data_IF_005427184875
#
_entry.id   IF_005427184875
#
_cell.length_a   1.000
_cell.length_b   1.000
_cell.length_c   1.000
_cell.angle_alpha   90.00
_cell.angle_beta   90.00
_cell.angle_gamma   90.00
#
_symmetry.space_group_name_H-M   'P 1'
#
loop_
_entity.id
_entity.type
_entity.pdbx_description
1 polymer ?
#
# COMPACT_ATOMS: atom_id res chain seq x y z
N UNK A 1 2.34 -38.24 -1.87
CA UNK A 1 3.19 -37.56 -0.26
C UNK A 1 4.43 -38.26 -0.74
N UNK A 2 5.72 -37.71 -0.02
CA UNK A 2 6.87 -38.37 -0.10
C UNK A 2 6.87 -39.33 1.39
N UNK A 3 7.20 -40.24 2.25
CA UNK A 3 7.12 -40.60 3.31
C UNK A 3 8.34 -39.77 4.28
N UNK A 4 9.17 -39.11 3.58
CA UNK A 4 9.81 -38.26 4.40
C UNK A 4 9.62 -37.08 4.47
N UNK A 5 9.35 -36.29 5.43
CA UNK A 5 9.11 -34.60 5.53
C UNK A 5 10.42 -34.10 5.67
N UNK A 6 11.36 -34.29 5.95
CA UNK A 6 12.75 -33.55 6.33
C UNK A 6 13.46 -34.20 5.39
N UNK A 7 14.27 -33.37 4.01
CA UNK A 7 15.32 -34.12 3.72
C UNK A 7 16.60 -33.62 3.45
N UNK A 8 17.18 -34.72 2.93
CA UNK A 8 19.04 -34.05 2.88
C UNK A 8 19.24 -32.78 1.70
N UNK A 9 19.90 -32.17 1.58
CA UNK A 9 20.65 -30.87 0.84
C UNK A 9 20.47 -31.50 -0.66
N UNK A 10 20.94 -32.62 -0.96
CA UNK A 10 20.83 -33.05 -2.26
C UNK A 10 19.93 -33.48 -2.59
N UNK A 11 19.12 -33.52 -1.89
CA UNK A 11 17.27 -34.21 -2.52
C UNK A 11 16.86 -32.62 -3.07
N UNK A 12 16.94 -31.25 -1.71
CA UNK A 12 16.40 -29.86 -1.71
C UNK A 12 16.69 -29.46 -3.33
N UNK A 13 18.07 -29.64 -3.65
CA UNK A 13 18.57 -28.59 -4.70
C UNK A 13 18.04 -29.38 -5.89
N UNK A 14 17.87 -30.70 -5.94
CA UNK A 14 17.46 -31.39 -7.01
C UNK A 14 15.84 -31.50 -7.45
N UNK A 15 15.11 -30.90 -5.53
CA UNK A 15 13.69 -30.42 -5.85
C UNK A 15 13.23 -28.86 -6.40
N UNK A 16 14.08 -28.08 -5.82
CA UNK A 16 14.46 -26.69 -6.12
C UNK A 16 14.65 -26.81 -7.32
N UNK A 17 15.60 -27.08 -8.15
CA UNK A 17 16.03 -27.51 -10.08
C UNK A 17 15.09 -27.35 -10.42
N UNK A 18 13.53 -28.02 -9.99
CA UNK A 18 12.50 -27.94 -10.39
C UNK A 18 11.41 -26.43 -10.79
N UNK A 19 11.94 -25.84 -9.78
CA UNK A 19 10.89 -24.84 -9.34
C UNK A 19 11.19 -23.07 -10.51
N UNK A 20 12.67 -23.56 -11.52
CA UNK A 20 12.64 -22.97 -12.10
C UNK A 20 14.21 -21.68 -12.49
N UNK A 21 14.39 -21.09 -13.17
CA UNK A 21 15.47 -20.61 -13.44
C UNK A 21 16.09 -18.91 -12.54
N UNK A 22 15.18 -18.68 -12.07
CA UNK A 22 14.90 -17.40 -11.58
C UNK A 22 14.09 -17.20 -9.95
N UNK A 23 15.22 -16.92 -8.75
CA UNK A 23 14.43 -17.13 -7.52
C UNK A 23 15.02 -15.51 -6.99
N UNK A 24 13.86 -15.24 -6.30
CA UNK A 24 14.55 -14.00 -5.24
C UNK A 24 15.28 -14.35 -4.39
N UNK A 25 15.59 -13.65 -3.35
CA UNK A 25 16.59 -13.49 -2.15
C UNK A 25 16.11 -12.91 -1.16
N UNK A 26 15.29 -12.79 -0.66
CA UNK A 26 14.25 -11.96 0.73
C UNK A 26 15.01 -12.04 1.90
N UNK A 27 15.51 -11.08 2.78
CA UNK A 27 16.14 -10.64 4.22
C UNK A 27 15.22 -10.88 5.14
N UNK A 28 15.62 -11.70 6.13
CA UNK A 28 14.46 -12.20 6.45
C UNK A 28 14.86 -10.90 7.91
N UNK A 29 13.65 -10.21 8.71
CA UNK A 29 14.68 -9.42 10.38
C UNK A 29 14.83 -10.32 11.25
N UNK A 30 15.68 -9.90 11.98
CA UNK A 30 16.39 -10.52 12.96
C UNK A 30 16.20 -12.07 14.30
N UNK A 31 14.93 -11.30 14.13
CA UNK A 31 14.12 -12.24 15.10
C UNK A 31 13.13 -13.62 14.20
N UNK A 32 13.98 -13.91 13.07
CA UNK A 32 13.34 -15.00 11.97
C UNK A 32 14.20 -15.81 11.92
N UNK A 33 14.53 -17.02 11.84
CA UNK A 33 15.54 -17.75 11.37
C UNK A 33 14.69 -18.94 10.01
N UNK A 34 15.40 -18.89 9.00
CA UNK A 34 16.64 -18.37 8.73
C UNK A 34 16.78 -16.82 8.36
N UNK A 35 18.09 -16.12 8.02
CA UNK A 35 18.52 -15.12 7.92
C UNK A 35 17.96 -14.36 6.28
N UNK A 36 17.42 -15.45 5.86
CA UNK A 36 16.89 -15.35 3.82
C UNK A 36 16.20 -16.05 4.03
N UNK A 37 15.42 -15.72 3.09
CA UNK A 37 14.27 -16.94 2.16
C UNK A 37 14.49 -16.91 0.70
N UNK A 38 14.23 -18.00 -0.02
CA UNK A 38 14.57 -18.25 -1.67
C UNK A 38 13.39 -18.33 -2.36
N UNK A 39 12.82 -17.75 -2.71
CA UNK A 39 11.43 -17.94 -3.58
C UNK A 39 11.52 -17.96 -4.95
N UNK A 40 11.26 -19.72 -6.00
CA UNK A 40 11.34 -19.22 -7.12
C UNK A 40 10.44 -18.81 -7.90
N UNK A 41 10.60 -17.55 -8.62
CA UNK A 41 9.80 -17.06 -9.50
C UNK A 41 9.44 -17.63 -10.85
N UNK A 42 7.55 -17.67 -10.62
CA UNK A 42 7.33 -18.19 -12.52
C UNK A 42 7.77 -17.73 -13.47
N UNK A 43 7.88 -17.66 -14.65
CA UNK A 43 8.04 -17.64 -15.71
C UNK A 43 7.30 -16.03 -16.24
N UNK A 44 8.38 -15.36 -16.94
CA UNK A 44 7.31 -13.94 -16.88
C UNK A 44 6.20 -14.13 -18.62
N UNK A 45 5.22 -13.90 -18.28
CA UNK A 45 4.07 -13.65 -19.17
C UNK A 45 4.29 -12.20 -19.99
N UNK A 46 4.22 -12.67 -21.18
CA UNK A 46 4.28 -11.08 -21.71
C UNK A 46 3.10 -10.60 -23.06
N UNK A 47 2.23 -11.83 -23.07
CA UNK A 47 1.24 -12.16 -23.39
C UNK A 47 0.06 -13.27 -23.30
N UNK A 48 -0.74 -12.84 -22.23
CA UNK A 48 -1.74 -14.37 -21.78
C UNK A 48 -2.54 -14.68 -23.12
N UNK A 49 -3.15 -16.30 -22.65
CA UNK A 49 -3.98 -16.26 -23.61
C UNK A 49 -5.18 -15.99 -23.32
N UNK A 50 -5.47 -16.04 -22.01
CA UNK A 50 -7.02 -15.79 -21.52
C UNK A 50 -6.75 -14.72 -20.20
N UNK A 51 -7.56 -13.99 -19.87
CA UNK A 51 -7.69 -13.45 -18.27
C UNK A 51 -8.58 -13.94 -17.85
N UNK A 52 -8.86 -14.19 -16.82
CA UNK A 52 -9.64 -14.41 -15.37
C UNK A 52 -9.80 -13.40 -14.30
N UNK A 53 -8.38 -12.90 -14.22
CA UNK A 53 -8.47 -12.32 -12.74
C UNK A 53 -7.46 -11.42 -12.34
N UNK A 54 -7.73 -9.80 -12.08
CA UNK A 54 -6.56 -9.39 -12.11
C UNK A 54 -6.47 -8.98 -10.23
N UNK A 55 -5.06 -8.89 -9.76
CA UNK A 55 -4.65 -8.89 -8.73
C UNK A 55 -4.15 -7.66 -8.23
N UNK A 56 -4.39 -6.74 -7.36
CA UNK A 56 -3.53 -5.33 -7.55
C UNK A 56 -3.42 -4.79 -5.95
N UNK A 57 -2.08 -4.02 -5.83
CA UNK A 57 -1.76 -3.25 -4.75
C UNK A 57 -2.81 -2.13 -4.60
N UNK A 58 -2.89 -1.81 -3.57
CA UNK A 58 -3.68 -0.44 -2.80
C UNK A 58 -2.71 0.53 -3.05
N UNK A 59 -1.64 1.00 -2.04
CA UNK A 59 -1.11 2.05 -2.42
C UNK A 59 -0.32 2.30 -3.62
N UNK A 60 -0.31 3.53 -4.10
CA UNK A 60 0.94 3.41 -5.62
C UNK A 60 0.06 2.66 -6.76
N UNK A 61 -0.57 2.14 -6.59
CA UNK A 61 -1.47 1.26 -7.52
C UNK A 61 -3.08 1.89 -8.20
N UNK A 62 -3.41 1.93 -7.15
CA UNK A 62 -4.75 2.23 -6.73
C UNK A 62 -4.77 3.36 -6.23
N UNK A 63 -4.00 3.83 -5.21
CA UNK A 63 -4.56 5.36 -4.65
C UNK A 63 -3.48 5.81 -4.12
N UNK A 64 -3.44 6.98 -4.13
CA UNK A 64 -2.60 8.06 -3.52
C UNK A 64 -2.14 8.38 -2.02
N UNK A 65 -2.28 7.06 -1.38
CA UNK A 65 -1.87 7.56 -0.02
C UNK A 65 -0.65 7.55 1.07
N UNK A 66 0.48 7.47 -0.27
CA UNK A 66 1.76 7.52 0.05
C UNK A 66 2.29 9.11 0.60
N UNK A 67 1.37 10.20 0.50
CA UNK A 67 1.32 11.36 1.09
C UNK A 67 1.17 11.55 2.16
N UNK A 68 0.07 10.73 2.98
CA UNK A 68 -0.30 10.45 4.21
C UNK A 68 1.04 10.01 4.98
N UNK A 69 1.78 9.01 4.48
CA UNK A 69 2.37 8.16 5.06
C UNK A 69 3.85 9.25 4.98
N UNK A 70 4.57 9.67 3.77
CA UNK A 70 5.42 11.11 3.74
C UNK A 70 5.24 11.87 4.88
N UNK A 71 4.04 12.35 4.97
CA UNK A 71 3.38 13.04 5.90
C UNK A 71 3.76 12.67 7.35
N UNK A 72 3.22 11.61 7.57
CA UNK A 72 3.71 10.44 9.23
C UNK A 72 5.12 10.14 9.09
N UNK A 73 5.83 10.03 8.14
CA UNK A 73 7.01 9.45 8.41
C UNK A 73 8.14 10.79 8.65
N UNK A 74 7.76 12.17 8.31
CA UNK A 74 8.24 13.44 8.18
C UNK A 74 7.67 14.02 10.09
N UNK A 75 6.50 13.66 10.09
CA UNK A 75 5.96 13.81 11.62
C UNK A 75 7.06 13.71 12.90
N UNK A 76 6.95 12.17 12.38
CA UNK A 76 7.73 11.07 13.04
C UNK A 76 9.08 11.81 13.56
N UNK A 77 9.80 12.25 12.44
CA UNK A 77 11.11 12.85 12.55
C UNK A 77 11.45 13.86 13.15
N UNK A 78 10.30 15.13 12.73
CA UNK A 78 10.04 17.07 13.59
C UNK A 78 9.69 16.43 14.91
N UNK A 79 9.37 15.28 15.65
CA UNK A 79 8.89 15.50 17.20
C UNK A 79 9.79 14.55 17.96
N UNK A 80 11.07 13.54 17.46
CA UNK A 80 12.18 13.23 17.68
C UNK A 80 13.44 13.47 17.66
N UNK A 81 13.11 14.70 16.65
CA UNK A 81 14.56 15.39 16.70
C UNK A 81 14.25 17.46 16.88
N UNK A 82 13.04 17.56 17.73
CA UNK A 82 12.33 18.70 18.38
C UNK A 82 12.63 19.91 17.16
N UNK A 83 12.32 19.43 15.94
CA UNK A 83 11.95 19.83 14.60
C UNK A 83 10.72 20.17 13.95
N UNK A 84 9.36 20.38 14.55
CA UNK A 84 8.31 20.97 14.57
C UNK A 84 8.23 22.14 13.33
N UNK A 85 9.18 23.20 13.58
CA UNK A 85 9.04 24.28 12.57
C UNK A 85 9.92 24.16 11.55
N UNK A 86 9.51 24.84 10.31
CA UNK A 86 9.34 24.68 8.83
C UNK A 86 10.60 25.87 8.49
N UNK A 87 11.09 26.29 9.22
CA UNK A 87 11.76 27.22 9.07
C UNK A 87 13.09 27.20 9.16
N UNK A 88 13.20 26.20 10.62
CA UNK A 88 14.40 25.39 10.69
C UNK A 88 14.78 24.09 10.29
N UNK A 89 13.42 23.39 9.73
CA UNK A 89 13.79 22.07 8.70
C UNK A 89 13.18 22.40 7.97
N UNK A 90 13.22 22.14 6.73
CA UNK A 90 12.49 21.95 5.21
C UNK A 90 11.48 20.69 5.63
N UNK A 91 11.92 19.78 5.96
CA UNK A 91 11.67 18.39 5.78
C UNK A 91 12.18 17.02 5.40
N UNK A 92 11.72 16.11 4.80
CA UNK A 92 12.43 15.12 4.11
C UNK A 92 12.82 15.68 2.55
N UNK A 93 13.81 15.13 2.25
CA UNK A 93 14.91 15.61 0.94
C UNK A 93 13.84 14.99 0.15
N UNK A 94 13.40 14.97 -1.13
CA UNK A 94 13.00 14.49 -2.02
C UNK A 94 13.92 13.58 -3.01
N UNK A 95 15.02 13.51 -2.88
CA UNK A 95 15.64 12.62 -3.96
C UNK A 95 16.64 11.49 -2.90
N UNK A 96 16.57 12.28 -1.79
CA UNK A 96 17.86 11.17 -1.04
C UNK A 96 16.36 10.25 -0.29
N UNK A 97 15.21 10.53 0.29
CA UNK A 97 14.92 10.27 1.33
C UNK A 97 13.94 9.93 0.58
N UNK A 98 12.79 9.69 -0.32
CA UNK A 98 11.90 9.40 -1.02
C UNK A 98 11.92 8.03 -1.27
N UNK A 99 13.01 7.68 -2.17
CA UNK A 99 13.27 6.70 -2.82
C UNK A 99 13.51 5.11 -1.37
N UNK A 100 13.79 5.78 -0.63
CA UNK A 100 13.73 4.72 0.78
C UNK A 100 12.94 4.76 1.69
N UNK A 101 11.92 5.32 1.37
CA UNK A 101 10.45 5.79 2.52
C UNK A 101 9.58 5.13 1.80
N UNK A 102 9.45 4.52 0.58
CA UNK A 102 8.07 4.27 0.11
C UNK A 102 8.11 2.92 -0.84
N UNK A 103 7.08 2.05 -1.04
CA UNK A 103 7.21 0.99 -1.53
C UNK A 103 8.14 -0.50 -1.11
N UNK A 104 8.67 -0.55 0.34
CA UNK A 104 9.06 -1.23 1.17
C UNK A 104 8.63 -1.36 2.61
N UNK A 105 8.51 -1.90 3.90
CA UNK A 105 8.26 -1.61 5.50
C UNK A 105 7.92 -0.23 5.64
N UNK A 106 6.88 -0.33 6.39
CA UNK A 106 7.00 1.05 7.23
C UNK A 106 8.22 1.54 8.38
N UNK A 107 8.50 -0.35 8.88
CA UNK A 107 9.93 -0.84 9.85
C UNK A 107 11.10 -0.30 9.20
N UNK A 108 11.02 -0.54 8.00
CA UNK A 108 12.47 -0.11 6.92
C UNK A 108 12.71 1.46 6.50
N UNK A 109 11.55 1.99 6.38
CA UNK A 109 11.37 3.03 6.44
C UNK A 109 11.70 4.31 7.56
N UNK A 110 11.51 3.57 8.39
CA UNK A 110 11.71 4.34 9.66
C UNK A 110 13.31 4.13 10.37
N UNK A 111 13.75 2.43 10.17
CA UNK A 111 15.23 2.20 10.01
C UNK A 111 16.10 3.33 9.26
N UNK A 112 15.43 3.64 8.29
CA UNK A 112 16.60 4.50 7.07
C UNK A 112 16.97 5.75 7.48
N UNK A 113 15.29 6.41 8.16
CA UNK A 113 15.25 7.63 8.87
C UNK A 113 15.96 7.89 10.17
N UNK A 114 16.01 7.13 10.70
CA UNK A 114 16.54 7.25 12.21
C UNK A 114 18.46 7.40 11.31
N UNK A 115 18.22 6.62 10.87
CA UNK A 115 20.16 6.38 10.70
C UNK A 115 20.34 7.52 10.13
N UNK A 116 19.57 8.25 8.94
CA UNK A 116 19.86 9.41 8.26
C UNK A 116 19.88 10.98 9.03
N UNK A 117 18.83 10.45 10.18
CA UNK A 117 18.60 11.68 11.18
C UNK A 117 19.42 11.68 12.06
N UNK A 118 20.41 10.59 13.00
CA UNK A 118 20.44 10.06 13.62
C UNK A 118 21.63 11.53 14.87
N UNK A 119 21.93 12.56 13.93
CA UNK A 119 22.91 13.14 14.94
C UNK A 119 21.92 14.57 15.09
N UNK A 120 20.34 14.26 15.09
CA UNK A 120 19.89 15.23 15.48
C UNK A 120 18.73 15.01 16.21
N UNK A 121 19.05 13.08 17.07
CA UNK A 121 18.06 12.76 17.41
C UNK A 121 18.32 13.20 19.81
N UNK A 122 16.99 13.56 19.76
CA UNK A 122 16.94 14.34 21.07
C UNK A 122 15.70 12.69 22.19
N UNK A 123 16.71 12.37 22.59
CA UNK A 123 16.27 11.70 23.83
C UNK A 123 15.09 11.91 24.51
N UNK A 124 14.82 13.61 25.11
CA UNK A 124 13.72 13.86 26.07
C UNK A 124 12.70 13.78 24.94
N UNK A 125 12.83 14.43 23.42
CA UNK A 125 11.91 14.41 22.92
C UNK A 125 10.87 12.85 21.89
N UNK A 126 12.04 12.10 22.32
CA UNK A 126 10.98 10.26 21.75
C UNK A 126 10.39 10.50 22.98
N UNK A 127 11.15 10.13 24.58
CA UNK A 127 10.38 9.81 25.33
C UNK A 127 8.87 10.58 25.71
N UNK A 128 9.04 11.61 25.15
CA UNK A 128 7.47 12.40 25.57
C UNK A 128 6.63 12.14 24.17
N UNK A 129 7.34 11.86 23.25
CA UNK A 129 6.68 11.78 22.11
C UNK A 129 5.86 10.36 22.30
N UNK A 130 6.61 9.26 22.52
CA UNK A 130 6.56 7.85 22.81
C UNK A 130 5.62 7.76 23.86
N UNK A 131 5.31 8.52 25.18
CA UNK A 131 4.45 7.94 26.13
C UNK A 131 2.96 9.14 26.08
N UNK A 132 3.12 10.08 24.67
CA UNK A 132 1.86 10.31 24.08
C UNK A 132 1.10 9.64 23.24
N UNK A 133 1.97 8.78 22.35
CA UNK A 133 1.51 7.36 21.77
C UNK A 133 0.41 6.38 22.61
N UNK A 134 1.10 6.17 23.59
CA UNK A 134 0.52 5.44 24.32
C UNK A 134 -0.85 5.58 25.14
N UNK A 135 -0.60 6.62 25.40
CA UNK A 135 -1.62 7.63 25.68
C UNK A 135 -3.00 7.92 24.54
N UNK A 136 -2.14 8.54 23.68
CA UNK A 136 -3.28 8.79 22.48
C UNK A 136 -3.95 7.22 21.70
N UNK A 137 -3.39 6.52 21.93
CA UNK A 137 -3.65 4.92 21.28
C UNK A 137 -4.33 4.44 22.46
N UNK A 138 -4.61 4.14 23.51
CA UNK A 138 -5.21 3.77 24.63
C UNK A 138 -6.60 4.69 24.59
N UNK A 139 -6.41 5.86 24.28
CA UNK A 139 -8.04 6.59 24.25
C UNK A 139 -8.22 6.89 23.02
N UNK A 140 -7.70 6.47 22.04
CA UNK A 140 -8.58 6.96 20.40
C UNK A 140 -8.51 5.83 20.11
N UNK A 141 -7.12 4.81 19.80
CA UNK A 141 -6.69 4.24 19.20
C UNK A 141 -8.26 3.31 18.85
N UNK A 142 -8.19 2.70 17.60
CA UNK A 142 -9.62 1.72 16.85
C UNK A 142 -9.15 0.68 17.02
N UNK A 143 -7.93 -0.02 16.20
CA UNK A 143 -7.14 -1.33 16.10
C UNK A 143 -7.33 -1.86 17.50
N UNK A 144 -7.49 -2.85 17.96
CA UNK A 144 -7.35 -3.54 19.43
C UNK A 144 -6.05 -4.16 19.05
N UNK A 145 -5.32 -4.70 18.22
CA UNK A 145 -4.28 -5.69 17.86
C UNK A 145 -2.80 -3.84 18.21
N UNK A 146 -3.49 -2.87 17.31
CA UNK A 146 -1.97 -1.60 17.43
C UNK A 146 -2.17 -1.71 18.90
N UNK A 147 -3.33 -1.33 19.90
CA UNK A 147 -3.44 -0.89 21.06
C UNK A 147 -2.79 -1.75 21.83
N UNK A 148 -2.66 -3.41 21.38
CA UNK A 148 -2.43 -4.61 22.53
C UNK A 148 -0.14 -4.41 21.97
N UNK A 149 -0.08 -4.02 20.45
CA UNK A 149 1.01 -3.80 20.02
C UNK A 149 2.12 -2.65 21.35
N UNK A 150 1.67 -1.79 20.84
CA UNK A 150 1.44 -0.39 21.40
C UNK A 150 2.20 -0.65 23.39
N UNK A 151 1.21 -1.43 23.87
CA UNK A 151 1.26 -1.42 25.18
C UNK A 151 2.48 -2.62 25.78
N UNK A 152 2.60 -3.82 24.72
CA UNK A 152 3.98 -4.45 24.75
C UNK A 152 5.29 -3.40 24.58
N UNK A 153 5.55 -2.52 23.57
CA UNK A 153 6.10 -1.90 23.80
C UNK A 153 6.52 -0.97 24.59
N UNK A 154 5.44 0.12 25.28
CA UNK A 154 5.30 0.53 26.49
C UNK A 154 5.58 -0.17 27.42
N UNK A 155 5.35 -1.71 28.05
CA UNK A 155 5.76 -2.44 29.13
C UNK A 155 7.42 -2.84 28.53
N UNK A 156 7.88 -2.56 27.37
CA UNK A 156 9.41 -3.26 27.63
C UNK A 156 10.57 -1.69 27.70
N UNK A 157 9.94 -0.93 27.00
CA UNK A 157 10.55 0.77 27.08
C UNK A 157 10.40 1.16 28.58
N UNK A 158 9.11 1.15 29.31
CA UNK A 158 9.00 2.11 30.10
C UNK A 158 8.92 1.53 31.85
N UNK A 159 8.30 0.40 31.54
CA UNK A 159 7.83 -1.04 32.54
C UNK A 159 6.31 -1.21 33.20
N UNK A 160 6.23 -1.96 33.57
CA UNK A 160 4.83 -2.67 33.84
C UNK A 160 3.86 -1.59 34.50
N UNK A 161 4.49 -0.75 35.49
CA UNK A 161 3.90 0.00 36.58
C UNK A 161 3.79 1.28 35.77
N UNK A 162 3.72 1.58 34.54
CA UNK A 162 3.12 2.85 33.71
C UNK A 162 1.92 2.67 33.29
N UNK A 163 1.61 1.27 32.87
CA UNK A 163 0.58 0.84 32.33
C UNK A 163 -1.17 0.54 33.66
N UNK A 164 -0.12 0.74 34.47
CA UNK A 164 -1.02 0.39 35.55
C UNK A 164 -1.33 2.00 36.41
N UNK A 165 -0.81 2.74 35.70
CA UNK A 165 -0.82 4.27 36.64
C UNK A 165 -2.08 4.33 36.46
N UNK A 166 -2.64 5.37 37.45
CA UNK A 166 -4.31 5.89 37.88
C UNK A 166 -4.70 6.47 36.69
N UNK A 167 -3.32 7.17 36.42
CA UNK A 167 -4.40 8.22 34.99
C UNK A 167 -4.31 7.62 33.75
N UNK A 168 -4.03 6.32 33.92
CA UNK A 168 -3.57 5.38 32.20
C UNK A 168 -5.43 4.70 32.61
N UNK A 169 -5.95 4.44 33.76
CA UNK A 169 -7.23 3.22 34.41
C UNK A 169 -8.67 4.50 34.29
N UNK A 170 -7.92 6.01 34.21
CA UNK A 170 -9.04 7.02 34.24
C UNK A 170 -9.12 8.07 32.82
N UNK A 171 -8.55 7.51 31.70
CA UNK A 171 -8.27 8.34 30.55
C UNK A 171 -9.47 8.93 30.13
N UNK A 172 -9.33 10.60 29.70
CA UNK A 172 -10.46 11.29 28.74
C UNK A 172 -9.74 11.61 27.67
N UNK A 173 -10.94 11.54 26.46
CA UNK A 173 -10.54 12.13 25.18
C UNK A 173 -9.56 13.58 25.38
N UNK A 174 -10.55 14.33 26.44
CA UNK A 174 -10.49 16.03 26.58
C UNK A 174 -9.30 16.12 27.04
N UNK A 175 -8.11 15.49 27.51
CA UNK A 175 -7.33 15.41 28.63
C UNK A 175 -5.78 14.58 28.26
N UNK A 176 -5.89 13.96 26.85
CA UNK A 176 -4.79 13.46 26.57
C UNK A 176 -3.20 14.21 26.28
N UNK A 177 -3.07 15.15 26.01
CA UNK A 177 -2.34 15.99 26.39
C UNK A 177 -1.35 16.67 27.67
N UNK A 178 -2.52 16.70 28.50
CA UNK A 178 -2.30 16.96 29.93
C UNK A 178 -2.09 16.01 30.70
N UNK A 179 -2.45 14.65 30.29
CA UNK A 179 -2.24 13.22 31.20
C UNK A 179 -0.81 13.06 30.61
N UNK A 180 -0.58 12.93 29.37
CA UNK A 180 0.66 12.34 29.01
C UNK A 180 1.85 13.17 29.43
N UNK A 181 1.75 15.06 29.76
CA UNK A 181 2.90 15.54 30.27
C UNK A 181 2.92 15.46 31.24
N UNK A 182 1.71 14.90 32.37
CA UNK A 182 2.14 14.11 33.68
C UNK A 182 2.92 12.31 33.87
N UNK A 183 2.47 12.15 33.01
CA UNK A 183 3.00 10.88 32.99
C UNK A 183 4.30 10.79 32.68
N UNK A 184 4.54 12.01 31.27
CA UNK A 184 6.28 12.35 31.42
C UNK A 184 7.01 12.50 31.68
N UNK A 185 6.57 13.41 32.92
CA UNK A 185 7.17 13.70 34.46
C UNK A 185 7.26 12.78 35.33
N UNK A 186 6.49 11.77 35.47
CA UNK A 186 6.29 10.91 36.35
C UNK A 186 7.68 9.74 35.96
N UNK A 187 7.70 9.29 34.90
CA UNK A 187 8.52 8.04 34.22
C UNK A 187 9.66 8.06 33.07
N UNK A 188 9.50 9.33 32.71
CA UNK A 188 10.70 9.46 32.11
C UNK A 188 11.87 9.09 32.47
N UNK A 189 12.73 9.33 33.52
CA UNK A 189 13.59 8.30 34.12
C UNK A 189 13.24 6.95 34.46
N UNK A 190 11.78 6.41 34.06
CA UNK A 190 11.93 4.79 34.21
C UNK A 190 11.96 4.09 32.63
N UNK A 191 12.52 4.83 31.62
CA UNK A 191 13.01 4.60 30.31
C UNK A 191 13.73 3.54 30.59
N UNK A 192 13.79 2.64 29.65
CA UNK A 192 15.09 1.55 29.48
C UNK A 192 16.43 2.31 29.08
N UNK A 193 17.57 2.09 28.44
CA UNK A 193 18.83 2.51 27.59
C UNK A 193 17.96 2.10 26.81
N UNK A 194 17.91 3.63 25.38
CA UNK A 194 17.76 3.63 24.06
C UNK A 194 18.98 3.10 23.40
N UNK A 195 18.78 1.66 22.84
CA UNK A 195 19.45 1.55 21.31
C UNK A 195 18.76 1.87 20.12
N UNK A 196 19.41 1.12 19.52
CA UNK A 196 18.68 1.51 17.68
C UNK A 196 17.39 0.64 17.64
N UNK A 197 17.25 -0.32 17.97
CA UNK A 197 16.03 -1.09 17.95
C UNK A 197 14.81 -0.63 18.58
N UNK A 198 15.43 -0.16 19.61
CA UNK A 198 14.21 0.11 20.54
C UNK A 198 13.72 1.35 20.19
N UNK A 199 14.40 2.40 19.70
CA UNK A 199 14.33 3.66 18.72
C UNK A 199 13.33 3.72 17.94
N UNK A 200 14.02 2.40 16.68
CA UNK A 200 13.34 2.11 15.57
C UNK A 200 11.69 1.94 16.06
N UNK A 201 11.52 0.77 16.93
CA UNK A 201 10.40 0.63 17.53
C UNK A 201 9.46 1.59 17.94
N UNK A 202 9.53 2.50 19.52
CA UNK A 202 8.90 3.34 19.32
C UNK A 202 8.80 4.32 18.45
N UNK A 203 9.77 4.59 17.29
CA UNK A 203 9.04 5.36 15.94
C UNK A 203 8.34 5.10 15.71
N UNK A 204 8.36 3.46 15.25
CA UNK A 204 7.54 3.51 13.82
C UNK A 204 5.85 2.89 14.83
N UNK A 205 5.71 3.50 16.36
CA UNK A 205 4.59 3.74 16.93
C UNK A 205 4.36 5.26 17.35
N UNK A 206 5.18 6.07 17.24
CA UNK A 206 4.80 7.57 16.55
C UNK A 206 4.51 7.96 15.18
N UNK A 207 5.04 6.79 14.33
CA UNK A 207 4.79 7.32 12.92
C UNK A 207 3.18 6.47 12.95
N UNK A 208 2.55 5.80 13.38
CA UNK A 208 1.11 5.00 13.48
C UNK A 208 0.46 5.80 14.00
N UNK A 209 0.54 6.98 15.32
CA UNK A 209 -0.03 7.42 15.80
C UNK A 209 -0.73 8.49 14.93
N UNK A 210 -0.01 9.12 13.94
CA UNK A 210 -0.10 9.65 13.54
C UNK A 210 -0.94 9.83 11.83
N UNK A 211 -0.24 8.44 11.59
CA UNK A 211 -0.77 8.34 10.22
C UNK A 211 -2.66 7.85 10.52
N UNK A 212 -3.14 7.04 12.23
CA UNK A 212 -4.18 6.89 12.61
C UNK A 212 -4.71 8.14 12.79
N UNK A 213 -4.33 8.85 12.98
CA UNK A 213 -5.10 10.48 13.48
C UNK A 213 -5.72 11.21 12.16
N UNK A 214 -4.63 11.01 10.77
CA UNK A 214 -5.52 11.15 9.89
C UNK A 214 -6.20 10.98 9.09
N UNK A 215 -6.55 9.47 8.80
CA UNK A 215 -7.35 8.16 8.64
C UNK A 215 -8.69 8.60 9.26
N UNK A 216 -8.62 8.51 10.74
CA UNK A 216 -9.85 9.09 11.74
C UNK A 216 -10.62 10.59 11.07
N UNK A 217 -9.48 11.46 10.77
CA UNK A 217 -10.24 13.08 10.32
C UNK A 217 -10.68 12.65 9.09
N UNK A 218 -10.25 11.90 8.20
CA UNK A 218 -10.41 11.26 6.98
C UNK A 218 -12.22 10.77 7.08
N UNK A 219 -12.21 9.67 7.82
CA UNK A 219 -13.76 9.14 8.27
C UNK A 219 -14.44 9.62 8.47
N UNK A 220 -14.35 10.82 9.46
CA UNK A 220 -15.06 12.29 9.68
C UNK A 220 -14.98 13.14 8.58
N UNK A 221 -14.93 13.36 7.41
CA UNK A 221 -15.72 13.92 6.34
C UNK A 221 -14.53 15.08 6.32
N UNK A 222 -13.50 15.08 7.50
CA UNK A 222 -12.68 16.37 7.61
C UNK A 222 -11.55 16.43 6.14
N UNK A 223 -11.58 15.24 5.29
CA UNK A 223 -10.19 14.54 4.94
C UNK A 223 -10.01 15.98 3.81
N UNK A 224 -10.74 17.07 3.03
CA UNK A 224 -10.80 17.84 1.94
C UNK A 224 -9.70 19.30 2.94
N UNK A 225 -10.61 19.44 4.32
CA UNK A 225 -9.86 20.15 5.03
C UNK A 225 -8.88 20.54 6.01
N UNK A 226 -8.38 19.04 6.08
CA UNK A 226 -6.92 18.26 5.91
C UNK A 226 -5.66 18.52 5.12
N UNK A 227 -6.71 18.42 3.76
CA UNK A 227 -5.62 18.37 2.73
C UNK A 227 -5.12 19.85 1.77
N UNK A 228 -6.17 20.63 2.55
CA UNK A 228 -6.05 22.31 2.42
C UNK A 228 -4.65 22.81 3.33
N UNK A 229 -5.23 22.84 4.36
CA UNK A 229 -4.07 22.53 5.69
C UNK A 229 -2.61 22.37 5.48
N UNK A 230 -2.65 20.86 5.00
CA UNK A 230 -1.08 20.70 4.46
C UNK A 230 -0.63 20.42 3.53
N UNK A 231 -1.13 20.36 2.01
CA UNK A 231 -0.78 20.70 1.36
C UNK A 231 -0.76 22.33 0.18
N UNK A 232 -1.46 23.03 1.03
CA UNK A 232 -2.01 24.42 0.51
C UNK A 232 -2.48 24.49 -1.16
N UNK A 233 -3.33 23.25 -1.65
CA UNK A 233 -3.46 23.41 -2.45
C UNK A 233 -5.04 22.93 -2.91
N UNK A 234 -5.76 23.86 -3.22
CA UNK A 234 -7.39 23.82 -3.01
C UNK A 234 -7.62 23.04 -4.26
N UNK A 235 -7.82 21.84 -4.06
CA UNK A 235 -8.40 20.96 -4.98
C UNK A 235 -7.59 19.47 -5.01
N UNK A 236 -6.42 18.83 -4.24
CA UNK A 236 -5.90 18.25 -3.88
C UNK A 236 -6.54 17.06 -2.80
N UNK A 237 -6.67 16.21 -2.91
CA UNK A 237 -7.46 14.60 -1.76
C UNK A 237 -6.52 14.13 -1.54
N UNK A 238 -5.83 13.67 0.22
CA UNK A 238 -4.99 12.70 0.57
C UNK A 238 -5.06 11.32 -0.43
N UNK A 239 -6.78 11.08 -0.66
CA UNK A 239 -6.81 9.79 -1.50
C UNK A 239 -7.73 9.91 -2.55
N UNK A 240 -6.85 9.83 -3.37
CA UNK A 240 -7.48 10.06 -5.14
C UNK A 240 -7.08 8.96 -5.46
N UNK A 241 -7.94 8.23 -6.50
CA UNK A 241 -7.48 7.50 -7.28
C UNK A 241 -6.17 8.03 -8.43
N UNK A 242 -5.64 6.77 -8.24
CA UNK A 242 -4.36 6.68 -9.12
C UNK A 242 -4.81 6.45 -10.70
N UNK A 243 -4.28 8.00 -11.97
CA UNK A 243 -5.06 8.06 -13.20
C UNK A 243 -5.65 6.37 -13.69
N UNK A 244 -6.95 6.60 -14.14
CA UNK A 244 -7.34 5.77 -14.84
C UNK A 244 -7.85 4.49 -14.35
N UNK A 245 -7.93 4.56 -12.98
CA UNK A 245 -8.41 3.39 -11.96
C UNK A 245 -9.78 3.04 -11.83
N UNK A 246 -10.58 4.32 -12.05
CA UNK A 246 -12.00 3.94 -12.33
C UNK A 246 -12.27 3.61 -13.71
N UNK A 247 -11.84 3.94 -14.47
CA UNK A 247 -11.93 3.27 -16.07
C UNK A 247 -11.45 2.10 -16.05
N UNK A 248 -10.35 1.52 -15.44
CA UNK A 248 -10.14 0.47 -15.65
C UNK A 248 -11.26 -0.64 -14.60
N UNK A 249 -11.41 -0.63 -13.50
CA UNK A 249 -12.48 -1.49 -12.97
C UNK A 249 -13.75 -1.36 -13.50
N UNK A 250 -14.31 -0.39 -13.78
CA UNK A 250 -15.51 -0.66 -14.70
C UNK A 250 -15.33 -1.41 -16.04
N UNK A 251 -13.85 -1.13 -16.88
CA UNK A 251 -13.78 -2.13 -17.61
C UNK A 251 -13.41 -3.72 -17.52
N UNK A 252 -12.77 -3.81 -16.76
CA UNK A 252 -12.86 -5.05 -16.31
C UNK A 252 -13.78 -5.75 -15.92
N UNK A 253 -14.85 -5.22 -15.36
CA UNK A 253 -16.08 -5.42 -14.64
C UNK A 253 -16.93 -5.21 -15.77
N UNK A 254 -17.06 -5.29 -16.79
CA UNK A 254 -17.70 -5.45 -17.92
C UNK A 254 -18.51 -4.51 -18.43
N UNK A 255 -18.46 -3.10 -17.79
CA UNK A 255 -19.67 -2.03 -17.53
C UNK A 255 -19.79 -1.02 -18.47
N UNK A 256 -18.54 -0.82 -19.37
CA UNK A 256 -18.37 0.22 -20.37
C UNK A 256 -18.98 -0.15 -21.69
N UNK A 257 -18.63 -1.31 -22.66
CA UNK A 257 -19.05 -2.22 -23.87
C UNK A 257 -18.42 -1.03 -24.54
N UNK A 258 -19.01 -0.61 -25.81
CA UNK A 258 -18.72 0.36 -26.54
C UNK A 258 -18.32 1.72 -26.02
N UNK A 259 -18.87 2.16 -24.98
CA UNK A 259 -18.84 3.69 -24.42
C UNK A 259 -17.47 3.86 -23.78
N UNK A 260 -16.30 3.14 -23.93
CA UNK A 260 -15.44 2.88 -23.34
C UNK A 260 -14.18 4.10 -24.72
N UNK A 261 -15.29 4.07 -25.31
CA UNK A 261 -14.73 5.27 -26.45
C UNK A 261 -14.63 6.53 -26.42
N UNK A 262 -15.81 6.86 -25.63
CA UNK A 262 -16.02 8.13 -24.69
C UNK A 262 -14.97 8.66 -23.85
N UNK A 263 -14.24 7.48 -23.37
CA UNK A 263 -13.14 8.20 -22.12
C UNK A 263 -12.00 7.47 -22.26
N UNK A 264 -11.86 7.38 -23.93
CA UNK A 264 -10.39 7.53 -24.37
C UNK A 264 -9.59 9.05 -24.05
N UNK A 265 -10.07 9.73 -24.69
CA UNK A 265 -9.77 11.09 -24.55
C UNK A 265 -9.10 11.24 -23.30
N UNK A 266 -9.77 10.85 -22.20
CA UNK A 266 -9.20 11.06 -20.69
C UNK A 266 -8.08 10.26 -20.78
N UNK A 267 -8.19 9.01 -21.38
CA UNK A 267 -7.08 7.92 -20.49
C UNK A 267 -5.71 8.48 -21.94
N UNK A 268 -5.93 8.76 -23.10
CA UNK A 268 -5.46 10.12 -23.22
C UNK A 268 -4.16 11.25 -22.74
N UNK A 269 -4.65 12.06 -22.01
CA UNK A 269 -4.29 12.99 -22.12
C UNK A 269 -3.20 12.58 -20.65
N UNK A 270 -3.78 11.43 -19.89
CA UNK A 270 -2.55 11.04 -19.14
C UNK A 270 -1.24 10.59 -19.43
N UNK A 271 -1.42 10.42 -20.63
CA UNK A 271 -0.40 9.71 -20.78
C UNK A 271 0.48 10.90 -22.26
N UNK A 272 -0.71 11.61 -23.08
CA UNK A 272 0.64 12.49 -23.31
C UNK A 272 1.41 13.87 -22.55
N UNK A 273 0.78 13.99 -21.10
CA UNK A 273 1.67 14.49 -20.42
C UNK A 273 3.00 13.92 -19.73
N UNK A 274 2.89 12.90 -20.15
CA UNK A 274 4.14 12.25 -19.90
C UNK A 274 5.02 11.78 -20.82
N UNK A 275 4.57 12.14 -22.42
CA UNK A 275 5.25 11.72 -23.21
C UNK A 275 5.15 10.81 -24.15
N UNK A 276 4.44 9.61 -23.81
CA UNK A 276 4.18 8.11 -23.89
C UNK A 276 3.78 7.76 -24.76
N UNK A 277 2.90 8.09 -26.21
CA UNK A 277 1.98 7.96 -27.01
C UNK A 277 2.32 8.46 -28.16
N UNK A 278 2.80 8.17 -29.64
CA UNK A 278 2.21 8.64 -31.07
C UNK A 278 0.80 9.24 -31.23
N UNK A 279 0.31 9.85 -32.27
CA UNK A 279 -0.87 10.26 -32.28
C UNK A 279 -1.03 9.05 -33.32
N UNK A 280 -0.36 8.35 -34.21
CA UNK A 280 -0.90 7.40 -35.37
C UNK A 280 -1.05 6.01 -34.68
N UNK A 281 -0.86 5.85 -33.49
CA UNK A 281 -0.77 4.34 -32.41
C UNK A 281 -2.58 4.65 -31.91
N UNK A 282 -2.60 6.03 -31.62
CA UNK A 282 -4.25 6.41 -31.31
C UNK A 282 -5.36 5.27 -31.52
N UNK A 283 -5.30 5.56 -32.78
CA UNK A 283 -6.40 5.09 -33.80
C UNK A 283 -6.89 3.79 -33.49
N UNK A 284 -5.20 2.91 -33.50
CA UNK A 284 -5.63 1.85 -33.41
C UNK A 284 -6.01 1.09 -31.91
N UNK A 285 -5.07 1.45 -30.98
CA UNK A 285 -5.11 1.13 -29.76
C UNK A 285 -6.84 2.06 -29.48
N UNK A 286 -7.30 2.79 -30.05
CA UNK A 286 -8.80 2.89 -29.67
C UNK A 286 -9.89 1.33 -29.85
N UNK A 287 -9.48 1.14 -31.14
CA UNK A 287 -10.07 -0.08 -31.36
C UNK A 287 -10.23 -1.41 -31.05
N UNK A 288 -8.97 -1.14 -30.59
CA UNK A 288 -8.46 -2.29 -29.50
C UNK A 288 -9.24 -2.63 -28.17
N UNK A 289 -8.73 -1.15 -27.40
CA UNK A 289 -9.82 -1.19 -26.41
C UNK A 289 -11.02 -1.19 -26.46
N UNK A 290 -11.88 -0.80 -27.31
CA UNK A 290 -13.51 -1.21 -27.68
C UNK A 290 -13.83 -2.86 -27.63
N UNK A 291 -12.83 -3.42 -28.52
CA UNK A 291 -13.00 -4.73 -28.30
C UNK A 291 -12.69 -5.43 -27.38
N UNK A 292 -12.25 -5.24 -26.44
CA UNK A 292 -11.43 -5.36 -25.26
C UNK A 292 -12.60 -5.07 -24.49
N UNK A 293 -13.03 -3.65 -24.34
CA UNK A 293 -14.51 -4.08 -23.56
C UNK A 293 -15.74 -4.68 -23.70
N UNK A 294 -15.86 -4.77 -24.65
CA UNK A 294 -17.11 -5.83 -25.17
C UNK A 294 -16.91 -7.21 -24.62
N UNK A 295 -15.54 -7.93 -25.05
CA UNK A 295 -15.27 -8.86 -24.81
C UNK A 295 -15.39 -9.08 -23.05
N UNK A 296 -15.20 -7.82 -22.04
CA UNK A 296 -15.33 -8.17 -20.76
C UNK A 296 -16.67 -7.97 -20.69
N UNK A 297 -17.38 -6.66 -21.33
CA UNK A 297 -19.10 -6.98 -21.26
C UNK A 297 -19.70 -8.78 -21.23
N UNK A 298 -19.19 -9.74 -21.73
CA UNK A 298 -19.39 -10.87 -21.85
C UNK A 298 -19.06 -11.71 -21.15
N UNK A 299 -17.68 -11.74 -20.76
CA UNK A 299 -17.14 -11.86 -19.48
C UNK A 299 -16.15 -11.35 -18.40
N UNK A 300 -16.93 -10.58 -17.98
CA UNK A 300 -16.19 -10.00 -16.52
C UNK A 300 -14.73 -10.63 -16.21
N UNK A 301 -13.64 -9.80 -15.73
CA UNK A 301 -12.37 -10.66 -14.85
C UNK A 301 -12.98 -10.63 -13.24
N UNK A 302 -12.73 -10.83 -12.27
CA UNK A 302 -12.61 -11.31 -11.05
C UNK A 302 -11.57 -10.25 -10.77
N UNK A 303 -11.51 -9.35 -9.70
CA UNK A 303 -10.81 -8.17 -9.22
C UNK A 303 -10.29 -8.55 -7.37
N UNK A 304 -8.94 -8.69 -6.74
CA UNK A 304 -8.73 -8.80 -5.86
C UNK A 304 -7.72 -7.28 -5.44
N UNK A 305 -8.06 -6.70 -4.26
CA UNK A 305 -7.13 -5.80 -3.68
C UNK A 305 -6.38 -6.42 -2.60
N UNK A 306 -5.44 -6.13 -2.69
CA UNK A 306 -3.78 -6.80 -2.22
C UNK A 306 -2.95 -6.22 -1.23
N UNK A 307 -2.95 -5.68 -0.54
CA UNK A 307 -2.20 -4.30 1.24
C UNK A 307 -1.49 -4.88 1.80
N UNK A 308 -0.74 -3.97 1.92
CA UNK A 308 -0.19 -4.92 2.92
C UNK A 308 -0.18 -3.83 4.25
N UNK A 309 -1.46 -2.51 4.38
CA UNK A 309 -2.28 -2.04 5.39
C UNK A 309 -3.04 -3.36 5.67
N UNK A 310 -3.50 -3.12 7.41
CA UNK A 310 -4.34 -3.32 8.09
C UNK A 310 -5.98 -3.16 7.21
N UNK A 311 -6.75 -4.21 7.57
CA UNK A 311 -8.12 -4.39 7.27
C UNK A 311 -8.52 -3.18 7.31
N UNK A 312 -8.76 -2.04 8.73
CA UNK A 312 -9.29 -0.70 9.24
C UNK A 312 -8.33 0.09 8.78
N UNK A 313 -7.46 0.35 8.29
CA UNK A 313 -7.07 1.28 7.19
C UNK A 313 -7.26 1.70 5.90
N UNK A 314 -6.76 -0.15 5.28
CA UNK A 314 -7.60 -0.11 4.12
C UNK A 314 -9.28 0.35 3.70
N UNK A 315 -9.91 -0.34 4.92
CA UNK A 315 -11.40 -0.11 4.78
C UNK A 315 -11.67 1.65 4.55
N UNK A 316 -11.29 2.40 5.38
CA UNK A 316 -11.05 3.88 5.56
C UNK A 316 -10.72 4.44 3.80
N UNK A 317 -9.65 4.18 3.88
CA UNK A 317 -8.88 4.19 2.12
C UNK A 317 -10.14 3.92 1.22
N UNK A 318 -10.38 2.97 1.26
CA UNK A 318 -11.24 2.63 0.14
C UNK A 318 -12.62 2.93 0.14
N UNK A 319 -12.84 3.32 0.98
CA UNK A 319 -14.20 3.68 1.96
C UNK A 319 -14.23 5.45 0.67
N UNK A 320 -13.29 6.25 1.22
CA UNK A 320 -13.14 7.36 0.83
C UNK A 320 -12.39 7.37 -1.01
N UNK A 321 -11.48 6.31 -1.30
CA UNK A 321 -11.70 6.49 -2.77
C UNK A 321 -12.83 6.87 -3.25
N UNK A 322 -13.38 5.52 -2.76
CA UNK A 322 -14.69 4.99 -3.64
C UNK A 322 -15.78 6.53 -3.66
N UNK A 323 -15.59 7.44 -2.42
CA UNK A 323 -16.52 8.51 -3.20
C UNK A 323 -15.93 9.38 -3.86
N UNK A 324 -14.83 9.40 -4.05
CA UNK A 324 -14.13 10.17 -5.10
C UNK A 324 -14.42 9.95 -6.46
N UNK A 325 -14.05 8.50 -6.71
CA UNK A 325 -14.58 8.00 -8.27
C UNK A 325 -16.12 8.14 -8.49
N UNK A 326 -16.90 8.01 -7.43
CA UNK A 326 -17.89 7.83 -7.61
C UNK A 326 -18.66 9.27 -7.83
N UNK A 327 -17.98 10.47 -7.79
CA UNK A 327 -18.31 11.76 -8.27
C UNK A 327 -17.43 11.80 -9.72
N UNK A 328 -16.09 11.28 -10.38
CA UNK A 328 -15.59 11.44 -11.20
C UNK A 328 -16.76 10.67 -12.44
N UNK A 329 -17.16 9.26 -12.10
CA UNK A 329 -18.17 8.98 -12.86
C UNK A 329 -19.40 9.46 -12.80
N UNK A 330 -20.04 10.72 -12.21
CA UNK A 330 -21.14 11.29 -12.57
C UNK A 330 -20.71 12.13 -13.21
N UNK A 331 -19.27 12.59 -13.78
CA UNK A 331 -19.17 13.65 -14.96
C UNK A 331 -18.59 13.13 -16.42
N UNK A 332 -18.51 11.83 -16.35
CA UNK A 332 -18.18 10.62 -17.55
C UNK A 332 -19.53 11.21 -18.65
N UNK A 333 -19.10 11.04 -19.86
CA UNK A 333 -20.07 11.54 -21.24
C UNK A 333 -20.82 10.30 -21.61
N UNK A 334 -21.10 9.63 -20.43
CA UNK A 334 -21.43 8.39 -20.92
C UNK A 334 -23.03 8.03 -21.14
N UNK A 335 -23.85 6.98 -21.19
CA UNK A 335 -25.17 6.84 -21.51
C UNK A 335 -25.85 7.01 -20.20
N UNK A 336 -27.06 7.52 -19.73
CA UNK A 336 -27.82 7.51 -18.14
C UNK A 336 -28.02 6.35 -17.49
N UNK A 337 -28.07 5.33 -18.77
CA UNK A 337 -28.62 3.54 -18.14
C UNK A 337 -27.10 3.02 -17.72
N UNK A 338 -25.86 3.20 -18.51
CA UNK A 338 -24.63 2.79 -17.84
C UNK A 338 -24.16 3.40 -16.91
N UNK A 339 -24.05 4.37 -17.17
CA UNK A 339 -23.76 5.46 -16.21
C UNK A 339 -24.12 5.21 -15.00
N UNK A 340 -25.95 4.77 -14.34
CA UNK A 340 -26.48 4.56 -13.37
C UNK A 340 -26.38 3.45 -12.56
N UNK A 341 -25.63 2.13 -13.78
CA UNK A 341 -25.11 0.65 -13.52
C UNK A 341 -23.77 0.76 -13.14
N UNK A 342 -23.06 1.53 -13.19
CA UNK A 342 -21.65 1.88 -12.87
C UNK A 342 -21.60 2.46 -11.29
N UNK A 343 -22.78 3.84 -11.29
CA UNK A 343 -22.27 4.50 -9.99
C UNK A 343 -22.98 3.26 -9.16
N UNK A 344 -24.36 2.71 -9.34
CA UNK A 344 -24.70 1.21 -8.54
C UNK A 344 -23.61 0.43 -7.85
N UNK A 345 -22.60 -0.14 -9.14
CA UNK A 345 -21.37 -0.82 -8.96
C UNK A 345 -20.35 -0.20 -7.72
N UNK A 346 -20.29 1.37 -7.34
CA UNK A 346 -19.43 2.08 -7.21
C UNK A 346 -19.68 2.97 -6.12
N UNK A 347 -20.98 2.77 -5.83
CA UNK A 347 -21.62 3.12 -4.70
C UNK A 347 -20.97 2.19 -3.03
N UNK A 348 -19.74 1.17 -3.69
CA UNK A 348 -19.46 0.34 -2.24
C UNK A 348 -18.21 -0.38 -2.66
N UNK A 349 -16.95 -0.16 -2.25
CA UNK A 349 -15.73 -1.35 -3.21
C UNK A 349 -15.90 -2.59 -2.92
N UNK A 350 -16.68 -2.97 -2.14
CA UNK A 350 -16.79 -4.62 -1.79
C UNK A 350 -18.37 -4.85 -3.22
N UNK A 351 -18.61 -4.08 -4.00
CA UNK A 351 -19.05 -4.65 -4.81
C UNK A 351 -18.31 -4.60 -6.22
N UNK A 352 -17.35 -4.18 -6.21
CA UNK A 352 -16.09 -3.77 -7.41
C UNK A 352 -15.48 -5.50 -6.69
N UNK A 353 -14.60 -5.43 -5.83
CA UNK A 353 -13.99 -6.32 -5.50
C UNK A 353 -14.21 -7.30 -4.60
N UNK A 354 -14.18 -8.22 -5.60
CA UNK A 354 -14.17 -10.16 -5.45
C UNK A 354 -13.40 -10.61 -4.39
N UNK A 355 -12.29 -10.02 -3.97
CA UNK A 355 -11.27 -10.23 -2.91
C UNK A 355 -10.56 -9.46 -2.36
N UNK A 356 -10.95 -9.16 -0.94
CA UNK A 356 -10.28 -8.27 -0.28
C UNK A 356 -8.60 -8.59 0.66
N UNK A 357 -7.38 -8.98 0.61
CA UNK A 357 -6.85 -9.08 1.17
C UNK A 357 -5.83 -8.08 1.84
N UNK A 358 -5.81 -8.23 3.53
CA UNK A 358 -4.81 -7.11 4.07
C UNK A 358 -4.00 -7.87 5.13
N UNK A 359 -2.98 -6.98 5.75
CA UNK A 359 -2.58 -7.68 6.80
C UNK A 359 -3.31 -8.34 7.72
N UNK A 360 -2.73 -9.24 8.79
CA UNK A 360 -2.90 -9.82 9.60
C UNK A 360 -2.77 -8.64 11.06
N UNK A 361 -1.33 -8.15 10.89
CA UNK A 361 -1.21 -7.37 12.34
C UNK A 361 -0.02 -6.26 11.54
N UNK A 362 0.20 -5.58 12.46
CA UNK A 362 1.55 -4.40 12.01
C UNK A 362 2.97 -4.91 11.76
N UNK A 363 2.91 -6.15 11.80
CA UNK A 363 4.31 -6.61 11.23
C UNK A 363 4.65 -6.88 9.60
N UNK A 364 4.24 -5.80 9.29
CA UNK A 364 4.16 -5.91 8.11
C UNK A 364 4.82 -6.17 6.99
N UNK A 365 6.23 -5.78 7.60
CA UNK A 365 7.77 -6.72 6.87
C UNK A 365 8.08 -8.06 6.66
N UNK A 366 6.86 -9.29 6.87
CA UNK A 366 6.90 -10.44 6.35
C UNK A 366 5.58 -10.46 5.49
N UNK A 367 4.96 -9.69 5.09
CA UNK A 367 4.31 -9.74 4.14
C UNK A 367 4.42 -9.46 3.13
N UNK A 368 5.42 -7.90 2.26
CA UNK A 368 5.90 -8.63 0.97
C UNK A 368 7.06 -8.02 1.80
N UNK A 369 7.99 -9.00 1.02
CA UNK A 369 8.02 -9.23 -0.60
C UNK A 369 7.57 -11.01 -0.64
N UNK A 370 6.98 -11.62 0.38
CA UNK A 370 6.86 -12.75 0.27
C UNK A 370 5.36 -12.73 -0.13
N UNK A 371 5.08 -14.29 -1.04
CA UNK A 371 4.30 -14.38 -2.07
C UNK A 371 2.50 -14.43 -1.48
N UNK A 372 2.38 -14.53 0.18
CA UNK A 372 1.12 -15.03 1.03
C UNK A 372 -0.01 -13.95 0.77
N UNK A 373 0.03 -12.91 0.48
CA UNK A 373 -1.08 -12.07 0.47
C UNK A 373 -1.62 -12.39 -1.17
N UNK A 374 -0.78 -12.60 -1.75
CA UNK A 374 -1.08 -12.49 -3.38
C UNK A 374 -1.81 -14.15 -3.23
N UNK A 375 -1.32 -15.32 -2.91
CA UNK A 375 -1.89 -16.24 -2.83
C UNK A 375 -3.24 -16.75 -1.80
N UNK A 376 -3.22 -15.88 -1.12
CA UNK A 376 -4.50 -15.56 -0.38
C UNK A 376 -5.27 -15.31 -1.55
N UNK A 377 -5.55 -13.96 -2.01
CA UNK A 377 -6.66 -13.13 -2.79
C UNK A 377 -6.51 -14.34 -3.96
N UNK A 378 -5.31 -14.80 -4.69
CA UNK A 378 -6.29 -16.12 -5.50
C UNK A 378 -6.96 -17.40 -4.99
N UNK A 379 -6.59 -17.63 -3.70
CA UNK A 379 -8.09 -18.14 -3.21
C UNK A 379 -9.02 -17.61 -2.89
N UNK A 380 -9.12 -16.57 -2.71
CA UNK A 380 -10.32 -15.59 -1.98
C UNK A 380 -10.79 -15.46 -3.36
N UNK A 381 -10.47 -15.04 -4.83
CA UNK A 381 -10.78 -15.16 -6.20
C UNK A 381 -11.44 -16.82 -6.84
N UNK A 382 -11.04 -17.70 -5.62
CA UNK A 382 -11.59 -19.14 -6.29
C UNK A 382 -10.72 -18.99 -7.90
N UNK A 383 -9.25 -18.65 -7.92
CA UNK A 383 -8.72 -19.37 -9.22
C UNK A 383 -7.76 -20.67 -9.06
N UNK A 384 -7.54 -21.50 -9.77
CA UNK A 384 -7.28 -22.81 -9.85
C UNK A 384 -5.46 -22.51 -9.88
N UNK A 385 -4.47 -23.47 -9.52
CA UNK A 385 -3.57 -23.33 -10.04
C UNK A 385 -2.86 -23.15 -11.49
N UNK A 386 -3.86 -23.97 -11.91
CA UNK A 386 -3.79 -24.44 -13.49
C UNK A 386 -3.99 -23.26 -14.50
N UNK A 387 -4.74 -21.80 -13.57
CA UNK A 387 -5.06 -21.11 -14.07
C UNK A 387 -4.68 -19.47 -13.60
N UNK A 388 -3.11 -20.02 -12.67
CA UNK A 388 -2.06 -18.48 -12.70
C UNK A 388 -1.84 -17.97 -14.30
N UNK A 389 -1.68 -18.42 -15.34
CA UNK A 389 -1.43 -17.87 -15.93
C UNK A 389 -2.26 -17.09 -17.07
N UNK A 390 -3.57 -16.76 -16.02
CA UNK A 390 -4.39 -16.53 -16.48
C UNK A 390 -4.87 -14.82 -15.62
N UNK A 391 -3.85 -15.23 -14.61
CA UNK A 391 -4.16 -13.65 -13.99
C UNK A 391 -3.11 -12.51 -14.20
N UNK A 392 -3.61 -10.95 -14.37
CA UNK A 392 -2.54 -10.04 -14.25
C UNK A 392 -2.64 -9.73 -12.80
N UNK A 393 -0.93 -9.28 -12.51
CA UNK A 393 -0.88 -8.63 -10.89
C UNK A 393 -0.59 -7.25 -11.60
N UNK A 394 -0.85 -6.53 -10.58
CA UNK A 394 -0.50 -4.91 -10.66
C UNK A 394 0.21 -4.51 -9.58
N UNK A 395 1.21 -3.57 -9.75
CA UNK A 395 2.33 -3.58 -8.31
C UNK A 395 3.31 -2.58 -8.74
N UNK A 396 3.10 -1.06 -8.13
CA UNK A 396 4.33 -0.18 -8.12
C UNK A 396 5.68 -0.24 -7.17
N UNK A 397 5.50 -1.33 -7.14
CA UNK A 397 7.28 -1.45 -5.91
C UNK A 397 7.80 -2.66 -6.48
N UNK A 398 9.13 -2.87 -6.15
CA UNK A 398 9.88 -4.05 -6.39
C UNK A 398 9.64 -5.34 -5.08
N UNK A 399 9.33 -4.72 -3.77
CA UNK A 399 8.65 -5.78 -3.02
C UNK A 399 7.64 -6.50 -2.95
N UNK A 400 6.70 -5.86 -3.87
CA UNK A 400 5.38 -6.25 -4.74
C UNK A 400 5.67 -7.02 -5.54
N UNK A 401 6.52 -6.93 -6.52
CA UNK A 401 6.43 -7.12 -8.00
C UNK A 401 7.37 -8.79 -7.79
N UNK A 402 7.73 -9.20 -6.72
CA UNK A 402 8.46 -10.22 -6.01
C UNK A 402 7.45 -11.12 -5.40
N UNK A 403 6.55 -10.58 -4.92
CA UNK A 403 5.28 -11.00 -4.11
C UNK A 403 4.87 -11.87 -5.23
N UNK A 404 3.91 -10.61 -6.58
CA UNK A 404 3.35 -11.57 -7.40
C UNK A 404 4.04 -12.54 -8.03
N UNK A 405 5.13 -12.91 -8.20
CA UNK A 405 6.03 -13.92 -9.23
C UNK A 405 6.32 -14.97 -8.12
N UNK A 406 6.34 -15.06 -7.21
CA UNK A 406 6.60 -15.74 -6.13
C UNK A 406 5.26 -16.49 -5.65
N UNK A 407 4.14 -15.70 -6.13
CA UNK A 407 2.69 -16.07 -5.94
C UNK A 407 2.34 -17.18 -7.25
N UNK A 408 2.98 -16.89 -7.92
CA UNK A 408 2.81 -17.99 -9.53
C UNK A 408 2.31 -17.20 -10.58
N UNK A 409 2.24 -15.85 -10.48
CA UNK A 409 1.23 -15.16 -11.64
C UNK A 409 2.62 -13.96 -12.59
N UNK A 410 2.67 -14.97 -13.61
CA UNK A 410 3.84 -14.56 -14.13
C UNK A 410 3.72 -13.46 -15.25
N UNK A 411 1.82 -13.22 -15.00
CA UNK A 411 2.27 -11.53 -15.74
C UNK A 411 1.80 -10.66 -14.99
N UNK A 412 3.07 -10.14 -14.72
CA UNK A 412 3.09 -9.11 -13.34
C UNK A 412 3.64 -7.75 -14.39
N UNK A 413 2.75 -6.79 -13.73
CA UNK A 413 3.07 -5.36 -14.28
C UNK A 413 3.62 -4.37 -13.27
N UNK A 414 4.10 -3.86 -13.52
CA UNK A 414 4.74 -2.28 -12.82
C UNK A 414 4.15 -1.31 -13.03
N UNK A 415 3.52 -0.85 -12.12
CA UNK A 415 3.42 0.42 -12.44
C UNK A 415 3.75 1.61 -11.70
N UNK A 416 5.07 2.00 -11.91
CA UNK A 416 5.86 2.83 -10.99
C UNK A 416 5.38 4.36 -11.11
N UNK A 417 5.44 4.89 -9.69
CA UNK A 417 5.08 6.74 -9.78
C UNK A 417 6.26 6.76 -9.63
N UNK A 418 5.67 8.52 -9.16
CA UNK A 418 7.26 9.32 -9.00
C UNK A 418 8.16 8.78 -7.68
N UNK A 419 7.04 8.20 -6.57
CA UNK A 419 8.12 8.36 -5.07
C UNK A 419 8.83 6.69 -5.68
N UNK A 420 7.96 5.87 -6.68
CA UNK A 420 8.42 4.53 -6.64
C UNK A 420 10.00 4.45 -7.85
N UNK A 421 9.93 5.11 -8.72
CA UNK A 421 10.77 5.53 -9.93
C UNK A 421 12.34 5.05 -9.91
N UNK A 422 12.52 4.67 -8.33
CA UNK A 422 14.76 4.55 -8.28
C UNK A 422 14.28 3.04 -8.10
N UNK A 423 12.91 2.29 -7.89
CA UNK A 423 13.07 0.74 -7.80
C UNK A 423 13.54 -0.25 -8.53
N UNK A 424 14.28 -1.26 -8.33
CA UNK A 424 14.23 -2.46 -8.99
C UNK A 424 13.35 -3.29 -9.73
N UNK A 425 12.45 -2.74 -10.83
CA UNK A 425 11.48 -3.94 -10.99
C UNK A 425 11.47 -4.60 -12.34
N UNK A 426 13.10 -5.37 -12.49
CA UNK A 426 13.50 -6.22 -13.09
C UNK A 426 12.44 -7.35 -12.77
N UNK A 427 11.81 -7.79 -11.65
CA UNK A 427 10.81 -9.16 -11.72
C UNK A 427 9.57 -8.82 -12.37
N UNK A 428 9.02 -7.69 -13.21
CA UNK A 428 7.98 -7.55 -13.59
C UNK A 428 8.35 -7.99 -14.88
N UNK A 429 6.89 -8.49 -15.82
CA UNK A 429 7.11 -8.56 -17.10
C UNK A 429 6.95 -7.81 -17.86
N UNK A 430 6.11 -6.42 -17.46
CA UNK A 430 6.23 -5.52 -18.27
C UNK A 430 6.37 -4.30 -16.83
N UNK A 431 6.91 -2.93 -17.53
CA UNK A 431 6.60 -2.04 -16.51
C UNK A 431 5.99 -0.95 -17.75
N UNK A 432 4.95 -0.16 -16.90
CA UNK A 432 4.02 0.70 -17.44
C UNK A 432 3.98 2.23 -16.36
N UNK A 433 4.84 2.86 -17.25
CA UNK A 433 5.39 4.19 -16.19
C UNK A 433 4.23 5.10 -16.80
N UNK A 434 3.15 5.08 -17.53
CA UNK A 434 2.09 5.66 -17.61
C UNK A 434 0.82 5.18 -16.88
N UNK A 435 1.05 4.18 -16.27
CA UNK A 435 0.48 3.37 -15.28
C UNK A 435 -0.79 2.84 -16.19
N UNK A 436 -2.03 2.40 -15.40
CA UNK A 436 -3.06 2.01 -15.85
C UNK A 436 -3.71 2.27 -17.45
N UNK A 437 -3.63 4.17 -17.60
CA UNK A 437 -4.34 4.31 -18.41
C UNK A 437 -3.55 3.45 -19.84
N UNK A 438 -1.82 3.39 -19.69
CA UNK A 438 -0.47 2.86 -20.38
C UNK A 438 -1.53 1.02 -20.82
N UNK A 439 -1.45 0.55 -19.76
CA UNK A 439 -1.91 -0.66 -19.74
C UNK A 439 -2.97 -0.89 -20.29
N UNK A 440 -4.45 0.12 -20.23
CA UNK A 440 -5.55 -0.42 -21.05
C UNK A 440 -5.22 0.31 -22.28
N UNK A 441 -4.46 0.88 -22.92
CA UNK A 441 -3.76 1.42 -24.53
C UNK A 441 -2.61 0.60 -25.15
N UNK A 442 -2.02 0.16 -24.18
CA UNK A 442 -0.99 -1.00 -24.69
C UNK A 442 -1.24 -2.29 -24.65
N UNK A 443 -0.37 -3.37 -25.71
CA UNK A 443 -0.98 -4.45 -26.11
C UNK A 443 -0.62 -5.92 -24.65
N UNK A 444 -0.91 -5.09 -23.13
CA UNK A 444 -0.29 -5.62 -22.27
C UNK A 444 -1.46 -6.68 -21.91
N UNK A 445 -2.79 -6.23 -22.30
CA UNK A 445 -4.09 -6.69 -21.69
C UNK A 445 -4.56 -7.78 -22.88
N UNK A 446 -3.77 -7.87 -24.03
CA UNK A 446 -3.62 -8.56 -25.44
C UNK A 446 -3.78 -10.24 -24.90
N UNK A 447 -4.77 -10.68 -25.38
CA UNK A 447 -5.41 -11.98 -25.43
C UNK A 447 -4.67 -12.44 -26.71
N UNK A 448 -3.60 -13.52 -26.81
CA UNK A 448 -2.88 -14.37 -27.84
C UNK A 448 -4.25 -14.71 -28.23
#
# INVERSE_FOLDING_TARGET
MSKNKIIEVDEALRLTAGFGNEFALIHNPDFVHPSFELYPLTPKILKPKALKAVVMDMDGTTTTTEEICIHSLEYMIRKITARMDTDKWKGLNHESDYPNIIGNSTTKHVEYLILAYQKYFNKEEFKKAFIFVVVWTLTLGIDKKRTEEVCIDANHLIGKDFLHDKLINNLQTSEIDKISLKLYKKYSSSFMELNFTTIVKGSVDIYYQRYHELLIKIQKGDGEILAKELFKNPGKHFIEPMPGVAVFMALIKGLLGEEIEKLIPDLLNDLKSRDLIDGKEIKRLSKYLIALSKRFEQVPLKIAIVTSSIFYEADIVLTELFKVIYQQVKEWNISSARKKKILKMFENYRNVYDGFVTASDSNEIRLKPHRDLYSIAMHQLDIPQSDFNKVIGLEDSESGTFAIRAAGIGLCVAVPFAQTSGHNLEAASHIAYGGLPEIMLKQILYLK
#
